data_IF_509227471157
#
_entry.id   IF_509227471157
#
_cell.length_a   1.000
_cell.length_b   1.000
_cell.length_c   1.000
_cell.angle_alpha   90.00
_cell.angle_beta   90.00
_cell.angle_gamma   90.00
#
_symmetry.space_group_name_H-M   'P 1'
#
loop_
_entity.id
_entity.type
_entity.pdbx_description
1 polymer ?
#
# COMPACT_ATOMS: atom_id res chain seq x y z
N UNK A 1 31.32 40.08 6.04
CA UNK A 1 30.71 38.89 6.21
C UNK A 1 29.51 38.43 7.02
N UNK A 2 28.85 37.86 6.17
CA UNK A 2 27.30 37.01 6.57
C UNK A 2 26.87 37.18 8.02
N UNK A 3 25.93 37.84 8.20
CA UNK A 3 25.34 37.95 9.53
C UNK A 3 24.83 36.65 9.59
N UNK A 4 25.14 35.94 11.08
CA UNK A 4 24.28 34.47 11.62
C UNK A 4 23.48 34.80 11.92
N UNK A 5 22.25 34.89 11.46
CA UNK A 5 20.80 34.98 11.70
C UNK A 5 20.33 34.15 12.48
N UNK A 6 19.66 34.54 13.61
CA UNK A 6 19.30 33.73 14.80
C UNK A 6 18.36 32.82 14.20
N UNK A 7 18.34 32.01 15.12
CA UNK A 7 16.81 30.87 14.57
C UNK A 7 16.09 30.00 15.55
N UNK A 8 15.46 30.57 15.34
CA UNK A 8 14.03 29.93 16.60
C UNK A 8 13.00 28.58 15.93
N UNK A 9 12.88 27.16 16.50
CA UNK A 9 11.86 26.14 15.98
C UNK A 9 10.72 26.20 16.79
N UNK A 10 9.37 26.30 16.34
CA UNK A 10 7.88 26.14 17.00
C UNK A 10 7.80 24.56 16.85
N UNK A 11 8.06 23.96 18.10
CA UNK A 11 7.20 22.31 17.96
C UNK A 11 7.01 22.58 18.49
N UNK A 12 5.30 21.19 18.58
CA UNK A 12 4.15 21.41 19.51
C UNK A 12 3.23 20.34 19.06
N UNK A 13 2.11 19.91 19.51
CA UNK A 13 0.78 18.93 19.25
C UNK A 13 0.16 19.82 18.24
N UNK A 14 -0.53 18.87 17.38
CA UNK A 14 -1.55 19.78 16.53
C UNK A 14 -2.69 20.56 17.70
N UNK A 15 -2.87 21.40 17.16
CA UNK A 15 -4.09 22.41 18.20
C UNK A 15 -3.35 23.20 18.60
N UNK A 16 -2.44 23.16 19.36
CA UNK A 16 -1.49 23.99 20.39
C UNK A 16 -0.98 25.94 19.77
N UNK A 17 -1.25 25.83 18.50
CA UNK A 17 -1.47 27.24 18.43
C UNK A 17 -0.06 27.61 17.92
N UNK A 18 0.86 26.55 17.08
CA UNK A 18 2.11 26.95 16.83
C UNK A 18 1.75 27.73 15.16
N UNK A 19 0.99 27.39 14.44
CA UNK A 19 0.96 28.55 13.30
C UNK A 19 -0.34 29.84 13.83
N UNK A 20 0.02 29.92 14.59
CA UNK A 20 -1.03 30.94 14.72
C UNK A 20 -0.13 31.68 15.53
N UNK A 21 0.77 31.55 16.46
CA UNK A 21 1.78 31.91 17.27
C UNK A 21 2.95 32.66 16.12
N UNK A 22 3.42 31.81 14.94
CA UNK A 22 4.43 32.06 13.83
C UNK A 22 3.53 33.00 12.98
N UNK A 23 2.34 33.04 12.44
CA UNK A 23 1.51 34.37 11.67
C UNK A 23 1.82 35.33 12.52
N UNK A 24 1.36 35.39 13.35
CA UNK A 24 1.82 36.36 14.45
C UNK A 24 3.53 37.20 14.14
N UNK A 25 3.92 36.47 14.77
CA UNK A 25 5.31 36.64 14.32
C UNK A 25 5.93 37.05 13.26
N UNK A 26 5.77 36.69 11.99
CA UNK A 26 6.17 36.70 10.74
C UNK A 26 4.77 37.95 10.51
N UNK A 27 4.30 38.37 10.71
CA UNK A 27 3.16 38.89 9.85
C UNK A 27 2.40 38.52 8.46
N UNK A 28 2.04 36.97 8.86
CA UNK A 28 1.62 35.97 7.75
C UNK A 28 0.05 35.54 7.90
N UNK A 29 -0.45 35.19 6.96
CA UNK A 29 -1.69 34.41 7.06
C UNK A 29 -1.89 33.48 6.46
N UNK A 30 -1.18 32.05 7.06
CA UNK A 30 -1.18 31.08 6.81
C UNK A 30 -2.62 30.21 7.10
N UNK A 31 -2.61 29.20 6.45
CA UNK A 31 -4.04 28.68 6.76
C UNK A 31 -4.07 27.88 8.21
N UNK A 32 -5.15 28.15 9.17
CA UNK A 32 -5.08 27.59 10.20
C UNK A 32 -6.45 27.06 10.63
N UNK A 33 -6.71 25.25 10.50
CA UNK A 33 -8.12 24.83 10.58
C UNK A 33 -8.28 24.67 12.21
N UNK A 34 -8.73 25.17 12.94
CA UNK A 34 -9.39 24.36 13.69
C UNK A 34 -9.92 22.74 13.46
N UNK A 35 -9.07 21.61 13.73
CA UNK A 35 -9.66 20.61 14.18
C UNK A 35 -8.55 19.33 13.81
N UNK A 36 -8.04 18.59 14.49
CA UNK A 36 -7.75 17.31 14.05
C UNK A 36 -6.25 16.78 13.48
N UNK A 37 -6.44 17.28 12.08
CA UNK A 37 -5.09 17.40 11.21
C UNK A 37 -3.85 17.97 11.25
N UNK A 38 -3.07 17.57 10.99
CA UNK A 38 -1.87 18.12 10.79
C UNK A 38 -1.91 19.71 9.05
N UNK A 39 -1.88 20.40 9.09
CA UNK A 39 -2.29 21.27 7.88
C UNK A 39 -0.85 21.58 7.47
N UNK A 40 0.00 21.79 8.37
CA UNK A 40 1.42 21.87 7.82
C UNK A 40 2.33 20.36 8.26
N UNK A 41 1.95 20.38 6.47
CA UNK A 41 3.29 19.69 5.79
C UNK A 41 4.50 19.86 5.63
N UNK A 42 4.50 21.02 5.84
CA UNK A 42 6.05 22.46 4.98
C UNK A 42 6.66 22.93 6.08
N UNK A 43 7.55 22.70 6.02
CA UNK A 43 8.37 23.25 7.09
C UNK A 43 8.36 24.91 6.45
N UNK A 44 8.18 25.94 7.19
CA UNK A 44 7.76 27.38 6.58
C UNK A 44 9.19 28.14 7.46
N UNK A 45 10.28 28.85 6.90
CA UNK A 45 11.24 29.42 7.28
C UNK A 45 10.96 30.90 6.80
N UNK A 46 10.36 32.08 8.11
CA UNK A 46 10.27 33.02 7.79
C UNK A 46 11.03 34.39 8.74
N UNK A 47 11.18 35.63 8.46
CA UNK A 47 12.04 36.42 9.52
C UNK A 47 10.65 37.58 10.51
N UNK A 48 10.91 37.46 11.45
CA UNK A 48 10.42 38.30 12.77
C UNK A 48 9.98 39.16 11.79
N UNK A 49 8.73 40.00 11.88
CA UNK A 49 8.22 41.65 11.77
C UNK A 49 8.58 42.51 12.28
N UNK A 50 8.97 42.36 13.34
CA UNK A 50 9.56 43.20 14.55
C UNK A 50 10.54 42.60 15.20
N UNK A 51 11.11 43.79 16.53
CA UNK A 51 12.66 43.05 17.12
C UNK A 51 14.01 43.11 16.38
N UNK A 52 14.87 41.92 16.66
CA UNK A 52 15.99 42.27 16.22
C UNK A 52 16.15 41.41 14.88
N UNK A 53 15.31 41.18 14.23
CA UNK A 53 15.66 40.12 12.77
C UNK A 53 15.85 38.80 12.68
N UNK A 54 15.38 37.95 13.30
CA UNK A 54 15.20 36.70 13.94
C UNK A 54 14.15 35.92 12.99
N UNK A 55 14.89 34.62 12.84
CA UNK A 55 14.05 33.65 11.91
C UNK A 55 13.63 32.97 12.63
N UNK A 56 12.11 32.12 12.01
CA UNK A 56 11.08 31.29 13.04
C UNK A 56 11.10 30.36 11.26
N UNK A 57 11.03 28.94 12.06
CA UNK A 57 10.44 27.80 11.55
C UNK A 57 9.29 27.15 12.13
N UNK A 58 8.44 27.11 11.49
CA UNK A 58 7.18 26.57 12.15
C UNK A 58 6.92 24.97 11.22
N UNK A 59 6.90 24.01 12.27
CA UNK A 59 6.82 22.68 12.15
C UNK A 59 5.99 21.78 12.33
N UNK A 60 5.45 20.26 11.11
CA UNK A 60 4.33 20.23 11.49
C UNK A 60 3.81 20.30 12.65
N UNK A 61 2.78 19.57 13.26
CA UNK A 61 2.31 18.91 14.60
C UNK A 61 2.69 17.30 15.04
N UNK A 62 3.36 17.35 16.32
CA UNK A 62 3.29 16.50 17.06
C UNK A 62 2.04 15.61 17.25
N UNK A 63 2.37 14.33 17.26
CA UNK A 63 1.00 13.42 17.83
C UNK A 63 -0.09 13.02 16.76
N UNK A 64 0.05 13.17 15.37
CA UNK A 64 -1.07 12.80 14.32
C UNK A 64 -0.58 11.20 14.36
N UNK A 65 -1.81 10.13 14.51
CA UNK A 65 -1.69 8.83 14.18
C UNK A 65 -1.29 8.37 12.89
N UNK A 66 -1.55 9.50 12.28
CA UNK A 66 -2.34 8.81 10.62
C UNK A 66 -0.63 9.13 10.07
N UNK A 67 0.19 10.27 9.98
CA UNK A 67 0.94 10.74 9.77
C UNK A 67 2.47 11.01 10.48
N UNK A 68 2.88 9.74 11.24
CA UNK A 68 3.92 9.93 12.15
C UNK A 68 4.83 10.53 11.95
N UNK A 69 5.44 9.54 10.85
CA UNK A 69 6.59 9.57 9.97
C UNK A 69 7.25 10.72 9.50
N UNK A 70 5.90 11.65 8.63
CA UNK A 70 6.15 12.78 7.82
C UNK A 70 6.01 13.96 8.64
N UNK A 71 5.62 13.81 10.05
CA UNK A 71 6.00 14.79 11.00
C UNK A 71 7.12 15.23 11.91
N UNK A 72 7.54 13.28 12.09
CA UNK A 72 8.91 13.50 12.36
C UNK A 72 9.96 13.78 11.62
N UNK A 73 9.80 13.67 10.08
CA UNK A 73 10.72 14.10 9.23
C UNK A 73 10.36 15.59 9.07
N UNK A 74 9.39 15.85 8.99
CA UNK A 74 9.38 17.24 8.90
C UNK A 74 10.35 18.38 10.25
N UNK A 75 9.92 17.74 11.50
CA UNK A 75 10.57 18.57 12.67
C UNK A 75 12.59 18.06 12.81
N UNK A 76 12.84 17.22 11.93
CA UNK A 76 14.04 16.48 11.83
C UNK A 76 14.64 17.51 10.50
N UNK A 77 14.16 18.04 9.89
CA UNK A 77 14.62 18.95 8.60
C UNK A 77 14.23 20.51 9.19
N UNK A 78 13.70 20.61 10.04
CA UNK A 78 13.61 22.07 10.58
C UNK A 78 14.69 22.03 11.83
N UNK A 79 15.28 20.83 12.40
CA UNK A 79 16.46 20.68 13.22
C UNK A 79 17.75 20.77 12.03
N UNK A 80 17.72 20.30 11.47
CA UNK A 80 18.78 20.01 10.96
C UNK A 80 19.39 21.34 9.78
N UNK A 81 18.50 21.88 9.02
CA UNK A 81 18.06 22.87 8.46
C UNK A 81 19.74 24.48 8.91
N UNK A 82 19.87 24.21 10.34
CA UNK A 82 21.33 24.93 10.56
C UNK A 82 21.09 25.09 12.30
N UNK A 83 22.07 25.98 12.16
CA UNK A 83 22.02 26.00 14.20
C UNK A 83 20.68 26.60 14.90
N UNK A 84 20.70 26.47 15.45
CA UNK A 84 19.49 26.91 16.14
C UNK A 84 20.04 27.53 17.87
N UNK A 85 19.11 28.87 17.82
CA UNK A 85 19.08 29.46 19.06
C UNK A 85 18.01 29.23 20.14
N UNK A 86 16.91 28.69 19.69
CA UNK A 86 15.93 28.29 20.41
C UNK A 86 14.72 27.22 20.00
N UNK A 87 14.45 26.18 20.72
CA UNK A 87 13.32 25.42 20.37
C UNK A 87 12.26 25.90 21.41
N UNK A 88 11.71 26.09 20.79
CA UNK A 88 9.74 26.45 21.68
C UNK A 88 9.28 25.32 21.34
N UNK A 89 8.54 25.05 23.23
CA UNK A 89 7.60 23.64 22.94
C UNK A 89 6.13 24.42 23.52
N UNK A 90 5.87 24.51 22.28
CA UNK A 90 4.35 25.28 22.41
C UNK A 90 3.21 24.32 22.52
N UNK A 91 2.71 25.13 23.84
CA UNK A 91 1.46 24.33 24.84
C UNK A 91 0.42 24.92 24.66
N UNK A 92 -0.65 24.51 24.39
CA UNK A 92 -1.77 25.24 25.09
C UNK A 92 -2.15 25.09 26.60
N UNK A 93 -2.39 26.34 26.95
CA UNK A 93 -2.90 26.35 28.35
C UNK A 93 -4.51 25.53 28.60
N UNK A 94 -4.03 24.54 29.70
CA UNK A 94 -5.18 23.58 29.69
C UNK A 94 -4.52 23.12 31.25
N UNK A 95 -5.57 22.10 31.59
CA UNK A 95 -4.83 21.29 33.08
C UNK A 95 -3.52 20.95 33.20
N UNK A 96 -2.61 21.41 34.22
CA UNK A 96 -1.68 20.58 34.45
C UNK A 96 -0.92 19.62 34.24
N UNK A 97 -1.63 18.68 34.75
CA UNK A 97 -1.51 17.12 34.18
C UNK A 97 -1.60 17.00 32.68
N UNK A 98 -2.20 17.70 31.92
CA UNK A 98 -2.34 17.96 30.67
C UNK A 98 -0.95 17.95 30.14
N UNK A 99 -0.90 18.84 30.33
CA UNK A 99 0.35 20.08 30.27
C UNK A 99 1.50 19.24 30.40
N UNK A 100 1.80 18.70 31.36
CA UNK A 100 2.63 18.23 32.04
C UNK A 100 3.20 16.70 31.03
N UNK A 101 1.69 16.23 30.78
CA UNK A 101 2.11 14.98 30.33
C UNK A 101 2.75 15.17 28.47
N UNK A 102 2.52 16.58 27.85
CA UNK A 102 2.61 16.54 26.73
C UNK A 102 3.61 17.07 26.91
N UNK A 103 4.46 17.94 27.67
CA UNK A 103 6.13 18.69 27.76
C UNK A 103 6.95 17.79 28.12
N UNK A 104 6.46 16.30 28.74
CA UNK A 104 7.05 15.48 29.03
C UNK A 104 7.85 14.74 28.03
N UNK A 105 6.80 14.28 26.95
CA UNK A 105 6.78 13.56 25.93
C UNK A 105 8.08 14.05 24.75
N UNK A 106 7.87 15.97 24.78
CA UNK A 106 8.31 16.24 24.10
C UNK A 106 10.34 16.86 24.43
N UNK A 107 9.70 16.88 25.59
CA UNK A 107 11.49 17.15 26.20
C UNK A 107 12.33 16.09 25.78
N UNK A 108 11.74 14.26 25.83
CA UNK A 108 12.26 13.27 26.40
C UNK A 108 13.32 13.72 24.33
N UNK A 109 12.74 14.30 23.57
CA UNK A 109 13.26 14.07 22.15
C UNK A 109 14.59 15.15 22.66
N UNK A 110 14.47 16.21 23.38
CA UNK A 110 15.10 17.50 23.35
C UNK A 110 15.93 17.24 24.60
N UNK A 111 16.12 16.26 25.29
CA UNK A 111 16.58 15.88 26.38
C UNK A 111 18.78 16.79 26.54
N UNK A 112 19.07 16.34 25.51
CA UNK A 112 20.33 17.08 25.25
C UNK A 112 20.70 17.91 24.84
N UNK A 113 19.16 19.05 24.76
CA UNK A 113 19.56 20.01 24.40
C UNK A 113 18.56 20.95 25.08
N UNK A 114 18.42 20.24 26.51
CA UNK A 114 17.38 21.48 27.15
C UNK A 114 18.01 22.75 27.32
N UNK A 115 19.30 23.13 27.22
CA UNK A 115 19.48 24.25 27.20
C UNK A 115 18.82 25.60 26.19
N UNK A 116 18.36 25.15 25.20
CA UNK A 116 18.05 25.42 23.58
C UNK A 116 16.27 25.18 24.17
N UNK A 117 15.74 24.46 25.26
CA UNK A 117 14.57 24.52 25.40
C UNK A 117 13.51 25.71 25.72
N UNK A 118 12.81 26.36 25.22
CA UNK A 118 11.73 27.20 26.23
C UNK A 118 10.18 26.77 25.95
N UNK A 119 9.36 26.64 26.94
CA UNK A 119 8.34 26.02 27.25
C UNK A 119 7.18 27.28 26.50
N UNK A 120 6.31 28.02 25.32
CA UNK A 120 6.09 28.15 24.89
C UNK A 120 4.31 27.78 24.72
N UNK A 121 3.69 28.91 26.40
CA UNK A 121 2.48 28.51 26.39
C UNK A 121 1.43 29.25 25.82
N UNK A 122 0.18 29.45 25.03
CA UNK A 122 -0.44 29.65 24.39
C UNK A 122 -1.62 30.11 24.54
N UNK A 123 -2.31 30.22 24.48
CA UNK A 123 -4.39 30.43 24.52
C UNK A 123 -4.52 31.11 26.36
N UNK A 124 -3.29 31.80 26.30
CA UNK A 124 -3.60 32.39 27.95
C UNK A 124 -4.64 32.89 28.23
N UNK A 125 -5.45 33.66 27.25
CA UNK A 125 -6.93 34.15 27.32
C UNK A 125 -7.67 33.44 28.49
N UNK A 126 -7.95 31.49 27.97
CA UNK A 126 -8.92 31.29 28.65
C UNK A 126 -8.31 30.72 29.93
N UNK A 127 -7.50 31.41 30.63
CA UNK A 127 -7.08 30.95 31.80
C UNK A 127 -7.84 32.40 32.70
N UNK A 128 -8.09 31.49 34.46
CA UNK A 128 -9.01 32.33 35.25
C UNK A 128 -8.16 32.71 35.74
N UNK A 129 -8.47 34.52 35.75
CA UNK A 129 -7.60 35.28 36.15
C UNK A 129 -7.31 35.41 37.34
N UNK A 130 -8.48 34.64 38.60
CA UNK A 130 -8.24 34.69 39.97
C UNK A 130 -6.95 33.52 40.66
N UNK A 131 -6.81 32.40 39.87
CA UNK A 131 -5.85 31.43 40.17
C UNK A 131 -4.74 31.57 39.32
N UNK A 132 -4.58 32.35 38.29
CA UNK A 132 -3.47 32.20 37.58
C UNK A 132 -1.94 32.68 37.43
N UNK A 133 -1.87 33.21 38.47
CA UNK A 133 -0.59 33.69 39.08
C UNK A 133 0.22 32.40 39.94
N UNK A 134 -0.83 32.06 40.78
CA UNK A 134 -0.35 30.67 41.48
C UNK A 134 -0.53 29.41 40.71
N UNK A 135 -1.13 29.11 39.19
CA UNK A 135 -0.77 28.21 38.11
C UNK A 135 0.02 28.05 37.87
N UNK A 136 0.64 29.43 37.17
CA UNK A 136 1.93 29.67 36.60
C UNK A 136 3.15 29.31 37.44
N UNK A 137 2.89 29.82 39.15
CA UNK A 137 3.90 29.34 39.49
C UNK A 137 4.15 28.15 40.03
N UNK A 138 2.91 26.80 40.27
CA UNK A 138 2.94 25.72 40.51
C UNK A 138 3.34 24.90 39.09
N UNK A 139 3.08 25.38 37.68
CA UNK A 139 3.31 24.73 36.15
C UNK A 139 5.08 25.07 36.33
N UNK A 140 5.45 26.01 36.86
CA UNK A 140 6.97 26.57 36.47
C UNK A 140 7.33 25.63 37.60
N UNK A 141 6.82 25.35 38.54
CA UNK A 141 7.97 24.34 39.72
C UNK A 141 8.23 23.07 38.95
N UNK A 142 6.66 23.06 38.36
CA UNK A 142 6.81 21.13 37.89
C UNK A 142 7.61 21.36 36.77
N UNK A 143 7.87 22.44 35.56
CA UNK A 143 8.60 22.36 34.73
C UNK A 143 10.34 22.04 35.14
N UNK A 144 10.63 22.44 36.09
CA UNK A 144 11.80 22.40 36.63
C UNK A 144 12.39 21.18 37.26
N UNK A 145 11.40 20.37 37.13
CA UNK A 145 11.40 18.92 37.41
C UNK A 145 11.95 17.95 36.15
N UNK A 146 11.83 19.09 34.85
CA UNK A 146 12.53 18.18 33.68
C UNK A 146 13.85 19.12 33.65
N UNK A 147 14.10 20.02 34.46
CA UNK A 147 15.21 20.78 33.98
C UNK A 147 14.96 21.96 32.82
N UNK A 148 13.80 22.13 32.80
CA UNK A 148 13.51 23.44 32.24
C UNK A 148 13.24 24.80 32.81
N UNK A 149 13.68 25.41 32.81
CA UNK A 149 13.95 26.88 33.46
C UNK A 149 13.43 28.03 32.28
N UNK A 150 13.43 28.36 31.51
CA UNK A 150 12.42 28.88 30.88
C UNK A 150 11.04 28.76 29.76
N UNK A 151 10.28 29.60 30.64
CA UNK A 151 8.43 30.01 30.03
C UNK A 151 8.25 31.30 29.57
N UNK A 152 7.33 31.13 28.60
CA UNK A 152 6.91 32.36 27.93
C UNK A 152 5.79 31.97 27.72
N UNK A 153 4.45 32.98 27.97
CA UNK A 153 3.35 32.75 28.08
C UNK A 153 2.91 34.07 27.04
N UNK A 154 1.86 33.30 25.91
CA UNK A 154 1.35 34.20 25.22
C UNK A 154 -0.29 34.25 25.21
N UNK A 155 -0.76 35.37 24.53
CA UNK A 155 -2.57 35.60 24.57
C UNK A 155 -2.61 36.14 23.04
N UNK A 156 -3.88 35.77 23.09
CA UNK A 156 -4.07 36.01 21.73
C UNK A 156 -4.31 37.86 21.34
N UNK A 157 -4.33 38.37 22.82
CA UNK A 157 -4.24 40.13 23.11
C UNK A 157 -2.85 40.85 22.92
N UNK A 158 -1.86 39.82 22.66
CA UNK A 158 -0.27 40.09 23.01
C UNK A 158 -0.35 40.74 21.69
N UNK A 159 0.45 41.90 21.74
CA UNK A 159 0.93 42.49 19.87
C UNK A 159 1.95 41.99 19.46
N UNK A 160 2.07 42.46 18.65
CA UNK A 160 3.50 41.15 17.55
C UNK A 160 4.28 41.64 17.90
N UNK A 161 4.86 43.22 18.37
CA UNK A 161 6.04 44.15 18.90
C UNK A 161 6.37 43.11 20.37
N UNK A 162 5.64 42.71 21.29
CA UNK A 162 5.64 42.37 22.40
C UNK A 162 6.09 40.79 22.48
N UNK A 163 5.46 39.99 21.95
CA UNK A 163 5.97 38.87 21.35
C UNK A 163 7.38 38.54 20.86
N UNK A 164 7.38 39.19 19.99
CA UNK A 164 8.91 39.09 19.52
C UNK A 164 9.73 40.00 19.74
N UNK A 165 9.54 40.90 20.86
CA UNK A 165 10.63 41.31 22.02
C UNK A 165 10.53 40.56 22.93
N UNK A 166 10.00 39.96 23.70
CA UNK A 166 10.06 38.50 24.60
C UNK A 166 11.25 37.05 24.26
N UNK A 167 10.34 37.10 22.74
CA UNK A 167 11.37 36.26 22.27
C UNK A 167 13.15 36.85 21.92
N UNK A 168 13.00 38.04 21.25
CA UNK A 168 14.22 38.72 21.47
C UNK A 168 15.52 38.31 22.48
N UNK A 169 14.73 38.69 23.75
CA UNK A 169 15.43 38.73 25.49
C UNK A 169 16.01 37.18 25.31
N UNK A 170 15.20 35.61 25.00
CA UNK A 170 15.33 34.61 24.78
C UNK A 170 16.79 34.38 24.03
N UNK A 171 16.82 34.56 23.05
CA UNK A 171 17.63 34.20 21.65
C UNK A 171 18.85 34.95 21.90
N UNK A 172 18.81 36.32 22.68
CA UNK A 172 19.87 37.31 23.05
C UNK A 172 21.17 36.26 24.54
N UNK A 173 20.12 35.46 25.07
CA UNK A 173 20.81 34.55 26.09
C UNK A 173 21.60 33.32 26.06
N UNK A 174 21.30 33.51 24.65
CA UNK A 174 21.53 31.90 24.08
C UNK A 174 22.47 31.76 22.57
N UNK A 175 22.89 31.22 22.78
CA UNK A 175 24.47 30.85 21.60
C UNK A 175 24.38 29.48 20.56
N UNK A 176 24.45 30.03 19.46
CA UNK A 176 23.80 28.91 18.28
C UNK A 176 24.19 27.73 18.53
N UNK A 177 23.73 26.57 18.60
CA UNK A 177 24.17 25.01 18.65
C UNK A 177 23.48 24.40 17.46
N UNK A 178 24.27 23.62 17.11
CA UNK A 178 23.81 22.52 15.78
C UNK A 178 22.98 21.27 16.61
N UNK A 179 21.85 20.82 16.17
CA UNK A 179 21.17 19.66 16.97
C UNK A 179 20.85 18.82 15.51
N UNK A 180 21.73 17.55 15.81
CA UNK A 180 22.31 16.38 15.57
C UNK A 180 21.72 15.28 16.41
N UNK A 181 20.67 15.03 16.02
CA UNK A 181 19.89 13.60 16.65
C UNK A 181 20.56 12.39 16.00
N UNK A 182 20.36 11.46 16.63
CA UNK A 182 21.03 10.07 15.94
C UNK A 182 20.04 9.17 15.40
N UNK A 183 20.06 8.26 14.84
CA UNK A 183 18.82 7.46 14.36
C UNK A 183 18.29 6.73 15.08
N UNK A 184 18.95 6.41 16.19
CA UNK A 184 18.21 5.61 17.25
C UNK A 184 17.30 6.83 17.92
N UNK A 185 18.03 7.53 18.61
CA UNK A 185 17.19 9.09 19.23
C UNK A 185 15.83 9.71 18.29
N UNK A 186 16.10 9.25 16.92
CA UNK A 186 14.95 9.56 15.98
C UNK A 186 14.00 8.59 16.10
N UNK A 187 14.20 7.02 16.19
CA UNK A 187 13.52 5.77 15.56
C UNK A 187 12.76 5.68 17.29
N UNK A 188 13.61 5.66 18.46
CA UNK A 188 12.83 5.88 19.80
C UNK A 188 11.88 7.27 20.03
N UNK A 189 12.85 8.04 20.02
CA UNK A 189 11.50 9.41 20.76
C UNK A 189 10.54 9.57 19.28
N UNK A 190 9.91 9.36 18.51
CA UNK A 190 9.18 9.86 17.58
C UNK A 190 8.26 8.11 17.56
N UNK A 191 8.28 7.32 18.32
CA UNK A 191 7.42 6.15 18.59
C UNK A 191 7.25 5.16 17.18
N UNK A 192 8.86 5.65 16.48
CA UNK A 192 8.32 4.68 15.10
C UNK A 192 7.95 3.19 14.92
N UNK A 193 9.49 2.94 15.80
CA UNK A 193 9.58 0.92 15.94
C UNK A 193 8.30 0.52 16.78
N UNK A 194 7.26 1.23 17.51
CA UNK A 194 5.74 0.61 17.45
C UNK A 194 5.05 0.91 16.52
N UNK A 195 5.15 1.88 15.62
CA UNK A 195 4.51 2.15 14.89
C UNK A 195 4.71 0.92 13.60
N UNK A 196 6.08 0.77 13.69
CA UNK A 196 6.66 -0.19 12.68
C UNK A 196 5.86 -1.85 13.10
N UNK A 197 5.85 -1.54 14.04
CA UNK A 197 5.34 -2.88 14.31
C UNK A 197 3.80 -3.19 14.30
N UNK A 198 3.06 -1.93 14.77
CA UNK A 198 1.83 -2.33 13.88
C UNK A 198 1.40 -2.31 12.74
N UNK A 199 1.88 -1.58 11.78
CA UNK A 199 1.94 -1.92 10.54
C UNK A 199 2.45 -3.24 9.91
N UNK A 200 3.92 -4.03 10.06
CA UNK A 200 3.96 -5.05 10.04
C UNK A 200 2.47 -6.35 10.85
N UNK A 201 2.24 -6.24 12.06
CA UNK A 201 1.31 -7.07 12.57
C UNK A 201 -0.26 -6.61 11.58
N UNK A 202 -0.69 -5.70 11.51
CA UNK A 202 -1.92 -5.50 10.47
C UNK A 202 -1.41 -6.18 9.17
N UNK A 203 -0.57 -6.58 8.71
CA UNK A 203 -0.04 -6.96 7.08
C UNK A 203 0.22 -8.56 7.37
N UNK A 204 0.38 -9.09 8.57
CA UNK A 204 0.73 -10.02 8.93
C UNK A 204 -1.06 -10.87 9.45
N UNK A 205 -1.96 -10.08 9.97
CA UNK A 205 -3.03 -10.25 10.27
C UNK A 205 -3.97 -10.02 8.99
N UNK A 206 -4.35 -9.08 7.78
CA UNK A 206 -4.34 -9.45 6.47
C UNK A 206 -3.98 -10.80 5.91
N UNK A 207 -2.67 -10.98 6.02
CA UNK A 207 -2.11 -12.33 4.91
C UNK A 207 -2.92 -13.32 5.85
N UNK A 208 -2.78 -13.93 7.15
CA UNK A 208 -3.73 -14.73 7.59
C UNK A 208 -5.12 -14.89 7.42
N UNK A 209 -5.88 -13.99 6.99
CA UNK A 209 -7.48 -14.42 6.93
C UNK A 209 -7.40 -14.67 5.31
N UNK A 210 -6.33 -14.23 4.49
CA UNK A 210 -6.35 -14.86 2.85
C UNK A 210 -6.39 -16.06 2.88
N UNK A 211 -4.95 -16.43 3.74
CA UNK A 211 -4.80 -17.97 3.86
C UNK A 211 -5.49 -18.97 4.47
N UNK A 212 -6.25 -18.82 5.24
CA UNK A 212 -7.36 -19.04 6.11
C UNK A 212 -8.66 -19.03 5.48
N UNK A 213 -8.84 -18.00 4.05
CA UNK A 213 -10.20 -18.06 3.24
C UNK A 213 -9.48 -19.08 2.45
N UNK A 214 -8.42 -19.13 1.80
CA UNK A 214 -8.31 -19.75 0.76
C UNK A 214 -8.22 -21.16 1.10
N UNK A 215 -7.52 -21.36 2.27
CA UNK A 215 -7.63 -23.06 3.02
C UNK A 215 -9.08 -23.91 2.75
N UNK A 216 -10.23 -23.16 3.37
CA UNK A 216 -11.95 -23.11 3.23
C UNK A 216 -11.86 -23.42 1.86
N UNK A 217 -11.77 -23.19 0.79
CA UNK A 217 -11.78 -23.25 -0.92
C UNK A 217 -11.38 -24.07 -0.93
N UNK A 218 -9.88 -24.15 -1.03
CA UNK A 218 -9.47 -25.47 -1.02
C UNK A 218 -9.59 -26.77 -0.52
N UNK A 219 -10.18 -26.64 0.53
CA UNK A 219 -10.57 -28.04 1.45
C UNK A 219 -12.04 -28.55 0.61
N UNK A 220 -13.01 -27.64 0.27
CA UNK A 220 -14.17 -27.86 -1.11
C UNK A 220 -13.46 -28.53 -2.39
N UNK A 221 -12.93 -27.65 -2.60
CA UNK A 221 -12.43 -28.12 -4.22
C UNK A 221 -11.81 -29.60 -4.60
N UNK A 222 -10.93 -30.48 -3.05
CA UNK A 222 -10.52 -30.98 -3.23
C UNK A 222 -11.48 -32.26 -2.58
N UNK A 223 -12.58 -31.93 -2.17
CA UNK A 223 -13.40 -33.13 -1.89
C UNK A 223 -14.69 -33.28 -3.10
N UNK A 224 -14.41 -32.13 -3.83
CA UNK A 224 -15.30 -32.01 -5.36
C UNK A 224 -14.41 -33.24 -5.76
N UNK A 225 -12.89 -32.93 -6.27
CA UNK A 225 -12.12 -33.37 -6.80
C UNK A 225 -12.45 -34.87 -6.24
N UNK A 226 -12.26 -35.22 -5.29
CA UNK A 226 -12.28 -36.78 -4.43
C UNK A 226 -13.94 -37.47 -4.83
N UNK A 227 -14.68 -36.67 -5.01
CA UNK A 227 -16.36 -37.35 -4.60
C UNK A 227 -16.68 -37.41 -6.41
N UNK A 228 -16.04 -37.07 -7.41
CA UNK A 228 -16.16 -36.89 -8.83
C UNK A 228 -16.09 -38.35 -9.44
N UNK A 229 -17.08 -38.81 -10.31
CA UNK A 229 -17.52 -39.47 -10.72
C UNK A 229 -16.43 -39.95 -11.91
N UNK A 230 -15.36 -40.63 -11.57
CA UNK A 230 -14.62 -41.40 -12.36
C UNK A 230 -15.07 -41.89 -14.23
N UNK A 231 -16.02 -42.39 -14.27
CA UNK A 231 -16.74 -42.89 -15.22
C UNK A 231 -17.46 -42.06 -16.37
N UNK A 232 -17.17 -40.47 -15.80
CA UNK A 232 -18.06 -39.44 -16.39
C UNK A 232 -17.08 -39.14 -17.37
N UNK A 233 -17.31 -38.73 -18.69
CA UNK A 233 -17.06 -39.02 -19.75
C UNK A 233 -15.99 -37.27 -19.99
N UNK A 234 -16.81 -36.48 -19.12
CA UNK A 234 -16.17 -35.00 -18.82
C UNK A 234 -15.05 -34.61 -18.13
N UNK A 235 -14.72 -35.67 -17.33
CA UNK A 235 -13.68 -35.77 -16.28
C UNK A 235 -12.43 -34.88 -16.72
N UNK A 236 -11.90 -35.12 -17.90
CA UNK A 236 -10.54 -34.74 -17.88
C UNK A 236 -10.29 -33.47 -18.07
N UNK A 237 -11.85 -32.81 -18.70
CA UNK A 237 -11.75 -31.01 -19.46
C UNK A 237 -12.27 -30.94 -17.95
N UNK A 238 -13.26 -31.05 -17.25
CA UNK A 238 -13.93 -30.51 -15.90
C UNK A 238 -12.22 -30.28 -15.10
N UNK A 239 -11.52 -31.51 -14.91
CA UNK A 239 -10.59 -31.58 -14.19
C UNK A 239 -9.33 -30.37 -14.41
N UNK A 240 -9.54 -30.36 -15.63
CA UNK A 240 -8.48 -29.16 -16.17
C UNK A 240 -8.82 -27.30 -15.84
N UNK A 241 -10.02 -28.06 -16.33
CA UNK A 241 -10.33 -26.03 -16.31
C UNK A 241 -10.52 -26.00 -14.85
N UNK A 242 -10.96 -26.67 -13.98
CA UNK A 242 -11.00 -26.81 -12.51
C UNK A 242 -9.62 -26.05 -11.81
N UNK A 243 -8.75 -26.98 -12.51
CA UNK A 243 -7.17 -26.35 -12.06
C UNK A 243 -7.01 -25.00 -12.07
N UNK A 244 -6.98 -24.68 -13.38
CA UNK A 244 -7.02 -23.42 -13.73
C UNK A 244 -8.20 -22.63 -13.40
N UNK A 245 -9.55 -22.36 -12.78
CA UNK A 245 -9.69 -21.47 -12.37
C UNK A 245 -9.33 -21.48 -10.91
N UNK A 246 -8.60 -22.24 -9.98
CA UNK A 246 -8.28 -22.49 -8.71
C UNK A 246 -7.20 -21.40 -8.80
N UNK A 247 -6.41 -21.65 -10.05
CA UNK A 247 -5.10 -20.93 -10.29
C UNK A 247 -5.57 -19.18 -10.24
N UNK A 248 -6.60 -18.88 -11.22
CA UNK A 248 -7.41 -17.79 -11.29
C UNK A 248 -7.34 -16.99 -9.61
N UNK A 249 -8.53 -18.20 -9.24
CA UNK A 249 -8.52 -17.05 -7.88
C UNK A 249 -7.47 -17.12 -7.35
N UNK A 250 -6.75 -18.10 -6.69
CA UNK A 250 -5.23 -17.69 -5.99
C UNK A 250 -4.74 -16.69 -6.46
N UNK A 251 -4.57 -16.30 -7.70
CA UNK A 251 -3.81 -15.24 -8.50
C UNK A 251 -4.81 -13.54 -7.82
N UNK A 252 -6.17 -13.94 -8.01
CA UNK A 252 -7.02 -12.82 -7.66
C UNK A 252 -7.26 -12.14 -6.36
N UNK A 253 -7.07 -13.45 -5.49
CA UNK A 253 -6.78 -12.74 -4.00
C UNK A 253 -5.58 -12.28 -3.73
N UNK A 254 -4.16 -12.90 -3.79
CA UNK A 254 -2.79 -12.17 -3.97
C UNK A 254 -3.49 -10.55 -4.61
N UNK A 255 -3.57 -10.79 -5.96
CA UNK A 255 -3.90 -9.23 -6.65
C UNK A 255 -4.95 -7.94 -5.94
N UNK A 256 -5.77 -8.40 -5.17
CA UNK A 256 -6.53 -8.14 -4.15
C UNK A 256 -5.93 -7.64 -2.59
N UNK A 257 -5.01 -8.62 -2.10
CA UNK A 257 -4.33 -7.89 -1.50
C UNK A 257 -3.25 -7.32 -1.56
N UNK A 258 -2.67 -6.90 -2.39
CA UNK A 258 -1.78 -5.94 -2.71
C UNK A 258 -2.30 -4.97 -2.92
N UNK A 259 -3.47 -4.92 -3.69
CA UNK A 259 -4.48 -3.54 -3.72
C UNK A 259 -5.20 -2.90 -2.29
N UNK A 260 -5.54 -3.70 -1.28
CA UNK A 260 -5.95 -3.54 -0.32
C UNK A 260 -5.31 -2.76 0.49
N UNK A 261 -3.99 -3.30 0.52
CA UNK A 261 -2.63 -2.83 1.60
C UNK A 261 -1.63 -2.17 0.76
N UNK A 262 -2.13 -1.59 -0.20
CA UNK A 262 -1.31 -0.58 -1.15
C UNK A 262 -0.58 0.44 -0.38
N UNK A 263 -1.37 1.32 0.70
CA UNK A 263 -1.39 2.89 1.52
C UNK A 263 -0.36 1.95 2.76
N UNK A 264 -0.31 0.76 3.06
CA UNK A 264 1.17 -0.34 4.30
C UNK A 264 1.95 0.02 3.18
N UNK A 265 2.05 -0.98 2.34
CA UNK A 265 3.39 -1.03 1.58
C UNK A 265 3.92 -0.09 1.37
N UNK A 266 3.31 1.01 0.29
CA UNK A 266 4.18 2.23 0.58
C UNK A 266 4.63 3.00 1.41
N UNK A 267 4.26 3.16 2.75
CA UNK A 267 4.81 3.62 4.06
C UNK A 267 5.45 2.56 4.21
N UNK A 268 5.67 0.98 4.53
CA UNK A 268 7.26 0.72 4.42
C UNK A 268 8.06 1.21 3.58
N UNK A 269 7.72 1.13 2.00
CA UNK A 269 8.84 1.07 1.62
C UNK A 269 9.75 2.88 1.02
N UNK A 270 8.62 3.64 1.88
CA UNK A 270 9.46 5.05 1.11
C UNK A 270 9.55 5.59 2.72
N UNK A 271 8.76 5.20 3.70
CA UNK A 271 9.09 5.58 5.44
C UNK A 271 10.12 5.01 5.72
N UNK A 272 10.35 3.26 6.12
CA UNK A 272 11.24 3.01 6.72
C UNK A 272 11.89 2.37 6.17
N UNK A 273 12.63 2.44 5.15
CA UNK A 273 13.99 2.30 4.54
C UNK A 273 14.19 0.32 4.84
N UNK A 274 12.92 -0.14 4.69
CA UNK A 274 12.74 -1.53 4.95
C UNK A 274 11.87 -2.23 3.94
N UNK A 275 12.25 -2.36 2.73
CA UNK A 275 11.04 -3.03 1.32
C UNK A 275 10.94 -4.18 1.52
N UNK A 276 12.13 -5.05 2.96
CA UNK A 276 12.45 -6.23 3.03
C UNK A 276 10.94 -6.87 3.91
N UNK A 277 10.37 -6.11 4.36
CA UNK A 277 9.23 -6.91 5.37
C UNK A 277 8.07 -6.74 4.07
N UNK A 278 7.60 -5.56 3.33
CA UNK A 278 6.79 -6.02 2.37
C UNK A 278 6.97 -7.01 1.62
N UNK A 279 7.97 -6.84 0.92
CA UNK A 279 8.28 -8.34 0.60
C UNK A 279 8.26 -9.45 0.81
N UNK A 280 8.87 -9.80 1.77
CA UNK A 280 8.78 -10.98 2.67
C UNK A 280 7.42 -11.23 2.79
N UNK A 281 6.22 -10.12 3.02
CA UNK A 281 4.71 -10.99 3.49
C UNK A 281 4.09 -11.18 2.55
N UNK A 282 4.53 -10.33 1.47
CA UNK A 282 3.92 -10.89 -0.39
C UNK A 282 3.94 -11.77 -0.52
N UNK A 283 5.70 -12.57 -0.79
CA UNK A 283 6.39 -13.65 -1.40
C UNK A 283 5.93 -14.77 -0.28
N UNK A 284 5.41 -14.46 1.33
CA UNK A 284 5.18 -15.64 1.66
C UNK A 284 3.77 -15.97 1.55
N UNK A 285 2.66 -14.84 0.94
CA UNK A 285 1.73 -15.29 0.73
C UNK A 285 1.39 -16.00 -0.35
N UNK A 286 1.87 -15.31 -1.55
CA UNK A 286 2.09 -16.03 -2.79
C UNK A 286 2.67 -17.70 -2.83
N UNK A 287 3.61 -17.71 -1.93
CA UNK A 287 4.00 -19.05 -1.93
C UNK A 287 3.09 -20.14 -1.12
N UNK A 288 2.47 -19.54 -0.41
CA UNK A 288 1.23 -20.67 0.48
C UNK A 288 0.47 -20.57 0.16
N UNK A 289 -0.32 -19.69 -1.04
CA UNK A 289 -1.31 -20.28 -1.74
C UNK A 289 -1.14 -21.36 -3.20
N UNK A 290 0.20 -20.70 -3.46
CA UNK A 290 1.10 -21.56 -4.55
C UNK A 290 1.28 -23.01 -4.53
N UNK A 291 1.40 -23.60 -2.89
CA UNK A 291 1.83 -24.69 -2.68
C UNK A 291 0.60 -25.51 -2.36
N UNK A 292 -0.73 -24.99 -2.35
CA UNK A 292 -2.41 -25.40 -2.42
C UNK A 292 -2.84 -25.47 -3.89
N UNK A 293 -2.94 -24.38 -4.43
CA UNK A 293 -3.02 -24.50 -6.11
C UNK A 293 -1.97 -25.84 -6.58
N UNK A 294 -0.69 -26.09 -6.63
CA UNK A 294 0.01 -27.41 -6.79
C UNK A 294 -0.63 -28.52 -5.94
N UNK A 295 -0.95 -28.32 -4.59
CA UNK A 295 -1.75 -29.87 -4.62
C UNK A 295 -2.66 -29.79 -4.84
N UNK A 296 -3.98 -29.15 -5.35
CA UNK A 296 -5.14 -29.27 -6.30
C UNK A 296 -4.67 -29.92 -7.86
N UNK A 297 -3.77 -29.14 -8.66
CA UNK A 297 -2.99 -29.35 -9.81
C UNK A 297 -2.93 -30.86 -9.71
N UNK A 298 -1.90 -31.34 -8.88
CA UNK A 298 -1.32 -33.01 -8.58
C UNK A 298 -2.84 -33.46 -8.73
N UNK A 299 -3.54 -33.04 -7.65
CA UNK A 299 -5.26 -33.84 -7.56
C UNK A 299 -6.04 -33.96 -8.46
N UNK A 300 -6.20 -33.13 -9.45
CA UNK A 300 -6.65 -32.95 -10.75
C UNK A 300 -5.74 -33.82 -11.46
N UNK A 301 -4.53 -33.76 -11.78
CA UNK A 301 -3.85 -34.61 -12.86
C UNK A 301 -4.07 -36.25 -12.22
N UNK A 302 -4.43 -36.54 -11.29
CA UNK A 302 -3.77 -38.06 -10.49
C UNK A 302 -5.82 -38.24 -11.03
N UNK A 303 -6.65 -37.48 -10.86
CA UNK A 303 -8.11 -37.81 -11.41
C UNK A 303 -8.51 -37.86 -12.72
N UNK A 304 -7.33 -36.82 -13.50
CA UNK A 304 -7.45 -36.97 -15.17
C UNK A 304 -7.17 -38.30 -15.71
N UNK A 305 -5.83 -39.17 -15.02
CA UNK A 305 -5.04 -40.12 -15.53
C UNK A 305 -5.36 -41.62 -15.34
N UNK A 306 -6.82 -41.56 -14.78
CA UNK A 306 -8.28 -42.78 -14.66
C UNK A 306 -8.75 -42.19 -15.92
N UNK A 307 -9.05 -41.35 -16.44
CA UNK A 307 -9.84 -41.38 -17.77
C UNK A 307 -9.14 -42.39 -19.40
N UNK A 308 -9.89 -43.20 -19.45
CA UNK A 308 -8.93 -43.76 -20.71
C UNK A 308 -9.01 -43.33 -21.75
N UNK A 309 -10.04 -41.88 -22.04
CA UNK A 309 -10.42 -41.41 -23.49
C UNK A 309 -9.08 -40.35 -23.26
N UNK A 310 -8.19 -40.14 -22.38
CA UNK A 310 -7.96 -38.63 -22.48
C UNK A 310 -6.41 -38.99 -23.01
N UNK A 311 -6.11 -37.83 -23.52
CA UNK A 311 -5.08 -38.09 -24.58
C UNK A 311 -3.36 -38.42 -24.08
N UNK A 312 -3.37 -38.66 -23.09
CA UNK A 312 -2.22 -39.17 -22.35
C UNK A 312 -2.21 -40.79 -22.52
N UNK A 313 -2.93 -41.42 -22.71
CA UNK A 313 -3.10 -43.41 -23.30
C UNK A 313 -2.77 -42.88 -24.75
N UNK A 314 -2.71 -41.54 -25.67
CA UNK A 314 -2.05 -41.98 -26.85
C UNK A 314 -0.60 -41.28 -26.77
N UNK A 315 0.20 -40.70 -25.86
CA UNK A 315 1.66 -40.51 -25.74
C UNK A 315 2.30 -41.56 -25.19
N UNK A 316 3.29 -41.83 -25.68
CA UNK A 316 3.97 -43.01 -25.36
C UNK A 316 5.51 -42.63 -25.34
N UNK A 317 6.31 -43.08 -24.76
CA UNK A 317 7.90 -43.03 -25.08
C UNK A 317 8.52 -44.27 -25.74
N UNK A 318 9.29 -43.78 -26.71
CA UNK A 318 9.71 -44.92 -27.49
C UNK A 318 10.93 -45.64 -26.53
N UNK A 319 10.47 -47.06 -26.64
CA UNK A 319 11.80 -47.72 -26.06
C UNK A 319 12.82 -47.92 -26.64
N UNK A 320 13.28 -47.44 -27.95
CA UNK A 320 14.44 -47.40 -28.06
C UNK A 320 15.36 -46.14 -27.94
N UNK A 321 14.64 -45.02 -28.29
CA UNK A 321 15.57 -43.51 -27.81
C UNK A 321 14.48 -42.85 -27.22
N UNK A 322 14.01 -43.15 -26.03
CA UNK A 322 12.94 -42.70 -25.65
C UNK A 322 12.24 -40.62 -25.57
N UNK A 323 11.87 -40.84 -27.40
CA UNK A 323 11.15 -39.73 -27.68
C UNK A 323 9.64 -39.78 -27.17
N UNK A 324 9.51 -38.74 -27.17
CA UNK A 324 7.65 -38.98 -26.40
C UNK A 324 6.99 -38.92 -28.30
N UNK A 325 6.14 -39.65 -28.30
CA UNK A 325 5.23 -39.77 -29.23
C UNK A 325 3.85 -39.86 -29.43
N UNK A 326 2.72 -39.47 -29.89
CA UNK A 326 1.28 -39.63 -30.28
C UNK A 326 1.32 -40.75 -30.84
N UNK A 327 -0.13 -41.45 -30.13
CA UNK A 327 -0.05 -43.11 -30.54
C UNK A 327 -1.11 -42.41 -31.69
N UNK A 328 -0.62 -42.76 -33.30
CA UNK A 328 -1.65 -42.09 -34.21
C UNK A 328 -2.27 -44.03 -34.94
N UNK A 329 -3.20 -43.80 -35.36
CA UNK A 329 -3.81 -44.78 -35.75
C UNK A 329 -3.19 -46.04 -36.83
N UNK A 330 -3.54 -47.45 -36.45
CA UNK A 330 -2.62 -48.51 -36.86
C UNK A 330 -1.26 -48.61 -35.85
N UNK A 331 -0.96 -47.78 -34.88
CA UNK A 331 -0.12 -48.18 -34.02
C UNK A 331 -0.23 -49.29 -32.78
N UNK A 332 -0.48 -50.71 -33.28
CA UNK A 332 -0.91 -51.55 -32.44
C UNK A 332 0.05 -52.81 -32.54
N UNK A 333 1.43 -52.61 -33.53
CA UNK A 333 2.08 -53.67 -33.69
C UNK A 333 3.48 -53.30 -33.11
N UNK A 334 4.86 -54.03 -33.46
CA UNK A 334 5.63 -53.76 -33.89
C UNK A 334 6.18 -52.85 -34.90
N UNK A 335 5.85 -51.25 -35.01
CA UNK A 335 6.07 -50.44 -35.49
C UNK A 335 7.10 -49.44 -35.27
N UNK A 336 8.02 -49.32 -35.94
CA UNK A 336 9.14 -48.31 -36.01
C UNK A 336 9.06 -47.15 -36.30
N UNK A 337 9.59 -46.31 -35.68
CA UNK A 337 9.09 -44.89 -36.38
C UNK A 337 9.07 -43.88 -37.66
N UNK A 338 8.21 -43.22 -38.02
CA UNK A 338 8.10 -42.30 -38.88
C UNK A 338 6.66 -42.71 -39.89
N UNK A 339 5.63 -43.15 -39.52
CA UNK A 339 4.27 -42.74 -40.64
C UNK A 339 3.59 -42.09 -39.59
N UNK A 340 3.27 -41.24 -40.59
CA UNK A 340 1.97 -40.28 -40.58
C UNK A 340 0.98 -40.69 -40.85
N UNK A 341 -0.41 -40.50 -40.56
CA UNK A 341 -1.50 -41.26 -41.18
C UNK A 341 -2.04 -39.82 -42.45
N UNK A 342 -2.07 -40.04 -43.07
CA UNK A 342 -2.64 -39.19 -44.14
C UNK A 342 -3.78 -37.52 -43.83
N UNK A 343 -4.27 -37.71 -42.76
CA UNK A 343 -5.43 -37.34 -42.13
C UNK A 343 -5.56 -37.87 -40.78
N UNK A 344 -5.56 -36.82 -39.80
CA UNK A 344 -6.05 -36.82 -38.18
C UNK A 344 -7.29 -36.09 -38.44
N UNK A 345 -8.38 -36.52 -38.38
CA UNK A 345 -9.35 -35.49 -37.78
C UNK A 345 -9.61 -35.15 -36.66
N UNK A 346 -9.13 -35.97 -35.61
CA UNK A 346 -8.81 -35.81 -34.31
C UNK A 346 -8.10 -34.33 -33.85
N UNK A 347 -7.35 -33.32 -34.78
CA UNK A 347 -6.40 -32.29 -34.99
C UNK A 347 -7.37 -31.25 -35.43
N UNK A 348 -7.73 -31.44 -36.14
CA UNK A 348 -8.76 -30.37 -36.79
C UNK A 348 -9.73 -29.89 -36.25
N UNK A 349 -10.26 -30.81 -35.13
CA UNK A 349 -11.46 -30.69 -33.61
C UNK A 349 -10.59 -29.60 -32.54
N UNK A 350 -9.41 -29.73 -32.13
CA UNK A 350 -8.83 -29.34 -31.10
C UNK A 350 -8.70 -27.22 -31.31
N UNK A 351 -9.96 -26.84 -31.19
CA UNK A 351 -9.57 -25.31 -31.02
C UNK A 351 -11.12 -25.32 -29.80
N UNK A 352 -10.47 -26.01 -28.43
CA UNK A 352 -11.52 -25.91 -27.38
C UNK A 352 -11.28 -24.32 -26.75
N UNK A 353 -12.55 -23.60 -26.98
CA UNK A 353 -12.43 -22.49 -26.47
C UNK A 353 -12.89 -22.97 -24.98
N UNK A 354 -12.51 -22.04 -23.68
CA UNK A 354 -13.08 -22.50 -22.47
C UNK A 354 -14.50 -22.77 -22.46
N UNK A 355 -14.52 -24.16 -21.91
CA UNK A 355 -15.89 -25.34 -22.10
C UNK A 355 -16.40 -25.14 -20.45
N UNK A 356 -16.15 -24.88 -19.95
CA UNK A 356 -16.81 -24.96 -18.50
C UNK A 356 -15.97 -23.41 -17.52
N UNK A 357 -17.44 -22.96 -17.16
CA UNK A 357 -17.44 -22.20 -15.99
C UNK A 357 -17.70 -22.50 -14.71
N UNK A 358 -16.98 -22.32 -13.87
CA UNK A 358 -17.11 -22.70 -12.33
C UNK A 358 -17.58 -21.88 -11.39
N UNK A 359 -17.94 -21.64 -10.18
CA UNK A 359 -18.64 -21.04 -8.96
C UNK A 359 -17.88 -21.89 -7.95
N UNK A 360 -16.74 -21.60 -7.48
CA UNK A 360 -16.33 -21.85 -6.34
C UNK A 360 -16.39 -20.94 -4.76
N UNK A 361 -17.40 -21.77 -4.30
CA UNK A 361 -17.54 -20.91 -2.76
C UNK A 361 -17.25 -22.07 -1.49
N UNK A 362 -17.50 -21.60 -0.26
CA UNK A 362 -17.05 -22.16 0.85
C UNK A 362 -18.54 -23.48 1.01
N UNK A 363 -19.62 -23.00 0.19
CA UNK A 363 -20.53 -24.21 0.30
C UNK A 363 -20.28 -25.14 -0.63
N UNK A 364 -19.50 -25.01 -1.63
CA UNK A 364 -19.32 -26.38 -2.62
C UNK A 364 -18.61 -25.99 -3.77
N UNK A 365 -18.41 -26.53 -5.05
CA UNK A 365 -17.77 -26.44 -6.33
C UNK A 365 -19.48 -26.43 -7.69
N UNK A 366 -19.29 -25.73 -8.16
CA UNK A 366 -20.82 -25.68 -8.87
C UNK A 366 -20.14 -25.02 -10.01
N UNK A 367 -20.39 -26.43 -11.49
CA UNK A 367 -19.93 -25.75 -13.07
C UNK A 367 -21.19 -25.56 -14.11
N UNK A 368 -20.67 -25.15 -15.03
CA UNK A 368 -21.80 -24.65 -15.95
C UNK A 368 -21.05 -25.23 -17.64
N UNK A 369 -21.78 -25.51 -17.93
CA UNK A 369 -21.32 -25.97 -19.64
C UNK A 369 -21.59 -24.49 -20.45
N UNK A 370 -20.82 -23.71 -21.07
CA UNK A 370 -20.89 -22.52 -21.63
C UNK A 370 -21.09 -22.98 -23.15
N UNK A 371 -21.88 -22.40 -23.44
CA UNK A 371 -22.67 -22.72 -25.14
C UNK A 371 -21.38 -22.13 -25.87
N UNK A 372 -20.99 -23.24 -27.30
CA UNK A 372 -19.96 -23.42 -28.07
C UNK A 372 -20.46 -22.03 -29.02
N UNK A 373 -19.40 -20.83 -28.79
CA UNK A 373 -19.43 -19.28 -29.30
C UNK A 373 -19.50 -19.61 -31.35
N UNK A 374 -18.70 -21.31 -31.62
CA UNK A 374 -18.29 -21.10 -32.51
C UNK A 374 -19.57 -21.76 -34.01
N UNK A 375 -20.87 -22.35 -32.84
CA UNK A 375 -21.60 -22.44 -33.60
C UNK A 375 -22.94 -21.62 -34.47
N UNK A 376 -22.45 -19.97 -33.90
CA UNK A 376 -23.14 -18.78 -33.96
C UNK A 376 -22.79 -18.66 -35.49
N UNK A 377 -21.43 -18.54 -35.75
CA UNK A 377 -20.98 -17.98 -36.94
C UNK A 377 -20.75 -18.80 -38.12
N UNK A 378 -21.26 -20.21 -38.14
CA UNK A 378 -21.79 -21.12 -39.26
C UNK A 378 -22.66 -20.64 -39.67
N UNK A 379 -23.95 -20.33 -38.67
CA UNK A 379 -25.47 -19.88 -39.16
C UNK A 379 -25.66 -18.62 -39.99
N UNK A 380 -24.33 -18.09 -39.87
CA UNK A 380 -24.14 -16.52 -40.33
C UNK A 380 -23.50 -16.58 -41.94
N UNK A 381 -22.40 -17.72 -41.81
CA UNK A 381 -21.86 -18.13 -43.19
C UNK A 381 -22.84 -19.19 -44.12
N UNK A 382 -23.74 -19.46 -43.79
CA UNK A 382 -24.71 -20.23 -44.31
C UNK A 382 -25.95 -19.31 -45.16
N UNK A 383 -26.06 -18.41 -44.39
CA UNK A 383 -27.35 -17.37 -44.87
C UNK A 383 -26.93 -16.40 -46.02
N UNK A 384 -25.37 -16.26 -45.92
CA UNK A 384 -24.69 -14.88 -46.67
C UNK A 384 -24.16 -15.95 -48.10
N UNK A 385 -23.74 -16.92 -47.94
CA UNK A 385 -23.71 -18.00 -49.71
C UNK A 385 -25.37 -18.24 -49.88
N UNK A 386 -26.46 -18.30 -49.61
CA UNK A 386 -27.49 -18.54 -49.98
C UNK A 386 -27.72 -17.60 -50.84
N UNK A 387 -27.71 -16.02 -50.64
CA UNK A 387 -27.51 -14.94 -50.68
C UNK A 387 -26.97 -14.90 -52.26
N UNK A 388 -25.52 -14.88 -52.48
CA UNK A 388 -24.43 -14.90 -53.02
C UNK A 388 -24.39 -16.05 -54.30
N UNK A 389 -25.88 -17.02 -54.24
CA UNK A 389 -25.71 -17.78 -55.55
C UNK A 389 -26.81 -17.20 -55.99
N UNK A 390 -27.88 -16.83 -55.58
CA UNK A 390 -29.03 -15.63 -56.44
C UNK A 390 -28.73 -14.42 -56.52
N UNK A 391 -27.73 -14.03 -56.54
CA UNK A 391 -27.03 -12.93 -57.24
C UNK A 391 -26.26 -13.13 -58.85
N UNK A 392 -25.59 -14.41 -58.69
CA UNK A 392 -24.68 -14.30 -59.80
C UNK A 392 -25.30 -15.42 -61.27
N UNK A 393 -26.53 -15.32 -60.89
CA UNK A 393 -27.66 -16.09 -61.63
C UNK A 393 -28.10 -15.31 -62.78
N UNK A 394 -28.12 -13.37 -62.33
CA UNK A 394 -28.78 -12.99 -62.98
C UNK A 394 -27.61 -11.93 -63.66
N UNK A 395 -26.25 -11.82 -63.84
CA UNK A 395 -25.44 -11.16 -64.16
C UNK A 395 -24.55 -11.95 -65.58
N UNK A 396 -24.71 -13.12 -65.53
CA UNK A 396 -23.98 -13.55 -67.20
C UNK A 396 -24.91 -13.40 -68.08
N UNK A 397 -25.43 -12.30 -68.78
CA UNK A 397 -25.95 -12.09 -69.89
C UNK A 397 -25.74 -10.49 -70.30
N UNK A 398 -24.57 -10.26 -70.50
CA UNK A 398 -24.00 -9.29 -71.60
C UNK A 398 -22.57 -9.00 -71.29
N UNK A 399 -21.71 -8.96 -72.71
CA UNK A 399 -20.59 -8.40 -72.96
C UNK A 399 -19.36 -10.00 -72.93
N UNK A 400 -18.86 -9.96 -73.80
CA UNK A 400 -18.42 -9.70 -75.16
C UNK A 400 -17.23 -9.05 -75.91
N UNK A 401 -16.68 -10.04 -76.41
CA UNK A 401 -15.05 -9.90 -76.58
C UNK A 401 -13.76 -8.57 -76.48
N UNK A 402 -12.85 -8.86 -76.08
CA UNK A 402 -11.44 -8.44 -77.10
C UNK A 402 -10.24 -8.99 -76.04
N UNK A 403 -9.65 -10.17 -76.90
CA UNK A 403 -7.90 -9.40 -76.74
C UNK A 403 -7.68 -8.01 -77.40
N UNK A 404 -6.46 -8.09 -77.15
CA UNK A 404 -5.22 -9.02 -76.99
C UNK A 404 -4.02 -8.16 -76.56
N UNK A 405 -2.99 -9.42 -76.11
CA UNK A 405 -1.24 -8.55 -76.29
C UNK A 405 -0.88 -7.70 -75.53
N UNK A 406 0.05 -7.67 -74.81
CA UNK A 406 1.26 -8.38 -74.57
C UNK A 406 1.59 -8.81 -72.84
#
# INVERSE_FOLDING_TARGET
>A
MDKKHKRVVLIGFIGCGKTTLFNKICNTDFKVKQGGQSDTRQVFLKESCHGQGFRVLDTPGFGSSIKKIEHAVGVLNALTEGPLNQIFLVVKWERLGLMRKYIKDMVLIFMRYRNLVTIAVTHMDIAEKNTLEKDKLEFANAMKSFGLYSIVYFSIHDSKKQICFDIDKIILRTEQQKVDLTETEFYTHFDLIEYMEELEMNLEVAKGQIVANFNKISKVVVKFIQEFDVNDKKISTVMHYLALEVKRLAEKEISEFERKNNDIFSQLYEQCSDPVIAYLVDFALKKELMDQVDNIVKLTQLKILNDQEHFFHYIKACPNCGLIWLKVSGCEGATNCGNFPDVDEYFNSYKETQKYKFDITEKGVKFQEMPNINNQEVSLKTQSTELLSKENNQSQKRQGCKAPIE
#
